data_IF_215987127242
#
_entry.id   IF_215987127242
#
_cell.length_a   1.000
_cell.length_b   1.000
_cell.length_c   1.000
_cell.angle_alpha   90.00
_cell.angle_beta   90.00
_cell.angle_gamma   90.00
#
_symmetry.space_group_name_H-M   'P 1'
#
loop_
_entity.id
_entity.type
_entity.pdbx_description
1 polymer ?
#
# COMPACT_ATOMS: atom_id res chain seq x y z
N UNK A 1 6.67 -24.97 19.20
CA UNK A 1 5.80 -23.13 18.98
C UNK A 1 4.32 -23.99 18.17
N UNK A 2 3.17 -23.91 19.13
CA UNK A 2 2.46 -24.43 18.28
C UNK A 2 1.66 -23.31 17.17
N UNK A 3 1.57 -23.84 16.14
CA UNK A 3 0.36 -22.73 15.25
C UNK A 3 -0.76 -22.99 15.75
N UNK A 4 -1.32 -22.27 16.09
CA UNK A 4 -2.78 -22.46 16.65
C UNK A 4 -3.82 -22.92 15.09
N UNK A 5 -3.66 -24.11 14.32
CA UNK A 5 -3.91 -24.66 13.15
C UNK A 5 -6.11 -24.63 14.03
N UNK A 6 -6.70 -23.56 13.74
CA UNK A 6 -8.27 -23.26 14.13
C UNK A 6 -8.96 -24.41 12.65
N UNK A 7 -9.12 -25.47 12.67
CA UNK A 7 -9.45 -26.21 11.52
C UNK A 7 -8.92 -26.08 10.21
N UNK A 8 -8.11 -25.81 10.22
CA UNK A 8 -7.22 -26.24 8.62
C UNK A 8 -7.22 -24.28 8.28
N UNK A 9 -7.46 -23.79 9.17
CA UNK A 9 -6.99 -22.54 8.88
C UNK A 9 -5.92 -21.58 9.24
N UNK A 10 -5.21 -20.74 8.43
CA UNK A 10 -4.02 -19.74 9.32
C UNK A 10 -4.43 -18.53 9.41
N UNK A 11 -3.63 -18.21 10.31
CA UNK A 11 -3.81 -16.22 10.67
C UNK A 11 -3.68 -15.70 9.10
N UNK A 12 -4.56 -14.82 8.92
CA UNK A 12 -4.67 -14.11 7.99
C UNK A 12 -3.17 -12.73 7.95
N UNK A 13 -2.67 -12.32 8.96
CA UNK A 13 -1.78 -11.64 9.10
C UNK A 13 -0.57 -11.19 8.12
N UNK A 14 0.11 -12.11 7.82
CA UNK A 14 1.06 -12.06 6.59
C UNK A 14 0.01 -12.12 5.55
N UNK A 15 -0.68 -12.59 5.29
CA UNK A 15 -1.50 -13.15 3.83
C UNK A 15 -2.09 -11.15 3.71
N UNK A 16 -2.46 -10.88 4.56
CA UNK A 16 -2.79 -8.73 4.75
C UNK A 16 -1.51 -8.02 4.19
N UNK A 17 -0.69 -8.48 5.15
CA UNK A 17 0.48 -7.27 4.84
C UNK A 17 1.13 -7.87 3.30
N UNK A 18 1.38 -9.15 2.59
CA UNK A 18 1.60 -9.09 1.47
C UNK A 18 0.96 -8.79 0.42
N UNK A 19 -0.47 -8.77 0.55
CA UNK A 19 -1.71 -7.74 -0.11
C UNK A 19 -1.24 -6.52 -0.44
N UNK A 20 -1.36 -5.86 1.00
CA UNK A 20 -1.06 -4.13 0.81
C UNK A 20 0.37 -3.79 0.10
N UNK A 21 1.05 -4.67 0.41
CA UNK A 21 2.50 -4.41 -0.08
C UNK A 21 2.20 -4.25 -1.52
N UNK A 22 1.65 -5.52 -2.04
CA UNK A 22 1.74 -5.55 -3.74
C UNK A 22 0.52 -4.16 -4.05
N UNK A 23 -0.54 -3.62 -3.28
CA UNK A 23 -1.20 -3.05 -3.69
C UNK A 23 -0.63 -1.40 -3.72
N UNK A 24 0.61 -1.68 -2.64
CA UNK A 24 1.65 0.22 -2.91
C UNK A 24 2.34 -0.11 -4.53
N UNK A 25 2.89 -1.23 -5.05
CA UNK A 25 3.31 -1.48 -6.58
C UNK A 25 2.60 -1.69 -7.09
N UNK A 26 1.08 -1.32 -7.11
CA UNK A 26 -0.27 -1.17 -7.94
C UNK A 26 -0.62 -2.21 -8.53
N UNK A 27 -0.46 -3.01 -8.00
CA UNK A 27 -1.03 -4.72 -8.03
C UNK A 27 -2.72 -4.63 -7.64
N UNK A 28 -3.36 -4.68 -8.26
CA UNK A 28 -4.84 -4.06 -8.03
C UNK A 28 -5.37 -5.52 -7.49
N UNK A 29 -6.74 -5.68 -6.74
CA UNK A 29 -6.94 -6.63 -6.21
C UNK A 29 -7.98 -7.74 -7.23
N UNK A 30 -8.28 -7.22 -8.40
CA UNK A 30 -8.68 -7.99 -9.47
C UNK A 30 -7.72 -9.05 -10.45
N UNK A 31 -6.20 -8.20 -10.57
CA UNK A 31 -5.23 -8.80 -10.51
C UNK A 31 -4.28 -10.07 -9.95
N UNK A 32 -4.33 -9.49 -8.05
CA UNK A 32 -4.00 -10.62 -7.86
C UNK A 32 -5.16 -11.63 -7.62
N UNK A 33 -6.21 -11.23 -7.46
CA UNK A 33 -7.43 -12.50 -7.23
C UNK A 33 -7.24 -13.29 -8.54
N UNK A 34 -7.12 -12.63 -9.58
CA UNK A 34 -6.74 -13.68 -11.28
C UNK A 34 -6.02 -14.93 -10.77
N UNK A 35 -4.46 -14.01 -10.48
CA UNK A 35 -3.29 -14.94 -10.44
C UNK A 35 -3.11 -16.28 -9.29
N UNK A 36 -4.30 -16.05 -7.84
CA UNK A 36 -4.29 -16.42 -7.18
C UNK A 36 -5.26 -18.17 -7.08
N UNK A 37 -6.60 -17.53 -8.42
CA UNK A 37 -7.66 -18.05 -8.17
C UNK A 37 -8.59 -18.06 -7.34
N UNK A 38 -8.56 -16.39 -7.04
CA UNK A 38 -10.06 -16.23 -5.56
C UNK A 38 -10.34 -15.44 -5.91
N UNK A 39 -11.82 -15.22 -5.62
CA UNK A 39 -12.44 -13.82 -6.16
C UNK A 39 -11.97 -12.50 -5.37
N UNK A 40 -12.36 -11.47 -6.38
CA UNK A 40 -11.80 -10.09 -5.85
C UNK A 40 -12.15 -9.65 -4.95
N UNK A 41 -13.36 -10.07 -4.53
CA UNK A 41 -14.37 -9.55 -3.42
C UNK A 41 -13.55 -9.94 -1.77
N UNK A 42 -12.53 -11.45 -2.14
CA UNK A 42 -11.76 -11.85 -1.22
C UNK A 42 -11.01 -11.26 -0.75
N UNK A 43 -10.30 -11.13 -1.83
CA UNK A 43 -8.70 -10.69 -1.71
C UNK A 43 -8.99 -8.82 -1.22
N UNK A 44 -10.08 -7.91 -1.49
CA UNK A 44 -10.23 -6.58 -0.97
C UNK A 44 -10.67 -7.31 0.64
N UNK A 45 -11.36 -8.32 1.24
CA UNK A 45 -11.56 -8.30 2.45
C UNK A 45 -10.59 -8.45 3.18
N UNK A 46 -9.52 -9.44 2.55
CA UNK A 46 -8.17 -9.65 3.72
C UNK A 46 -7.25 -8.60 3.49
N UNK A 47 -6.75 -7.57 2.13
CA UNK A 47 -6.29 -6.76 2.30
C UNK A 47 -6.86 -5.61 3.17
N UNK A 48 -8.15 -5.21 3.67
CA UNK A 48 -8.58 -4.41 4.55
C UNK A 48 -8.45 -4.82 5.85
N UNK A 49 -7.97 -6.18 6.05
CA UNK A 49 -8.12 -6.57 7.57
C UNK A 49 -9.30 -7.36 8.00
N UNK A 50 -10.35 -7.42 7.51
CA UNK A 50 -11.59 -7.80 7.47
C UNK A 50 -11.71 -9.25 7.51
N UNK A 51 -10.41 -10.32 7.44
CA UNK A 51 -10.44 -11.57 7.68
C UNK A 51 -9.48 -12.09 8.72
N UNK A 52 -9.73 -12.61 9.97
CA UNK A 52 -8.55 -13.06 10.56
C UNK A 52 -8.13 -14.42 10.07
N UNK A 53 -8.52 -15.07 9.19
CA UNK A 53 -7.77 -16.67 9.11
C UNK A 53 -8.40 -16.22 7.59
N UNK A 54 -7.41 -17.06 7.14
CA UNK A 54 -7.67 -18.01 5.45
C UNK A 54 -7.18 -19.22 5.37
N UNK A 55 -7.20 -19.76 3.99
CA UNK A 55 -7.26 -21.40 3.89
C UNK A 55 -5.63 -21.01 3.98
N UNK A 56 -4.48 -22.10 4.07
CA UNK A 56 -2.85 -22.35 4.38
C UNK A 56 -2.93 -22.42 2.56
N UNK A 57 -3.95 -22.84 1.21
CA UNK A 57 -3.53 -22.86 -0.02
C UNK A 57 -3.60 -21.46 -0.30
N UNK A 58 -4.35 -20.30 0.05
CA UNK A 58 -4.56 -19.40 -0.51
C UNK A 58 -3.60 -18.25 -0.25
N UNK A 59 -3.52 -18.47 1.65
CA UNK A 59 -1.69 -18.09 1.63
C UNK A 59 -0.49 -18.69 1.25
N UNK A 60 -0.19 -19.45 0.70
CA UNK A 60 0.68 -20.05 0.20
C UNK A 60 0.79 -19.58 -1.66
N UNK A 61 -0.65 -19.79 -2.13
CA UNK A 61 -0.72 -18.81 -3.25
C UNK A 61 -0.62 -17.17 -3.18
N UNK A 62 -0.82 -16.35 -2.39
CA UNK A 62 -0.58 -15.22 -1.89
C UNK A 62 1.36 -14.69 -2.34
N UNK A 63 1.62 -15.78 -0.83
CA UNK A 63 2.89 -15.74 -0.45
C UNK A 63 3.79 -15.46 -2.14
N UNK A 64 3.48 -16.97 -3.30
CA UNK A 64 4.16 -17.47 -4.18
C UNK A 64 4.46 -16.17 -5.20
N UNK A 65 3.17 -15.23 -5.21
CA UNK A 65 3.30 -14.16 -5.81
C UNK A 65 3.78 -13.44 -5.25
N UNK A 66 3.58 -12.90 -3.94
CA UNK A 66 4.58 -11.88 -3.61
C UNK A 66 5.59 -11.98 -3.24
N UNK A 67 6.13 -12.93 -3.43
CA UNK A 67 7.80 -13.54 -4.01
C UNK A 67 8.18 -13.38 -5.23
N UNK A 68 7.45 -13.28 -6.13
CA UNK A 68 7.51 -12.80 -7.48
C UNK A 68 7.27 -11.13 -7.98
N UNK A 69 6.65 -10.90 -7.18
CA UNK A 69 5.87 -9.20 -7.49
C UNK A 69 6.34 -7.41 -6.68
N UNK A 70 6.81 -8.19 -5.39
CA UNK A 70 6.58 -7.47 -4.36
C UNK A 70 7.72 -6.11 -4.85
N UNK A 71 8.91 -6.13 -5.50
CA UNK A 71 9.89 -5.65 -6.13
C UNK A 71 9.24 -4.48 -7.75
N UNK A 72 8.37 -5.15 -8.11
CA UNK A 72 7.63 -5.27 -9.65
C UNK A 72 6.64 -4.42 -9.45
N UNK A 73 7.08 -2.84 -10.09
CA UNK A 73 5.40 -2.34 -10.56
C UNK A 73 4.57 -3.06 -11.33
N UNK A 74 3.36 -2.84 -10.90
CA UNK A 74 2.18 -3.27 -12.07
C UNK A 74 2.37 -3.00 -13.38
N UNK A 75 1.94 -3.75 -14.79
CA UNK A 75 2.20 -3.34 -15.81
C UNK A 75 0.98 -1.81 -16.36
N UNK A 76 1.46 -1.25 -16.59
CA UNK A 76 0.66 0.02 -17.50
C UNK A 76 0.45 -0.22 -18.74
N UNK A 77 0.77 -1.20 -19.55
CA UNK A 77 0.94 -0.92 -20.98
C UNK A 77 -0.68 -0.06 -21.65
N UNK A 78 -1.77 -0.38 -21.05
CA UNK A 78 -3.30 -0.46 -21.10
C UNK A 78 -3.90 0.98 -20.65
N UNK A 79 -4.68 1.73 -21.03
CA UNK A 79 -5.54 2.50 -20.05
C UNK A 79 -6.40 1.96 -18.98
N UNK A 80 -7.04 0.73 -19.21
CA UNK A 80 -7.28 0.07 -17.95
C UNK A 80 -6.57 -0.66 -16.81
N UNK A 81 -5.52 -1.02 -17.23
CA UNK A 81 -4.25 -1.54 -16.86
C UNK A 81 -3.47 0.21 -15.81
N UNK A 82 -3.56 0.78 -16.17
CA UNK A 82 -2.74 2.51 -15.63
C UNK A 82 -4.07 2.82 -14.31
N UNK A 83 -5.41 2.91 -14.71
CA UNK A 83 -6.44 3.12 -13.78
C UNK A 83 -6.53 1.78 -12.90
N UNK A 84 -6.18 1.02 -13.29
CA UNK A 84 -6.30 -0.36 -11.87
C UNK A 84 -5.04 -0.18 -11.34
N UNK A 85 -4.32 0.21 -11.45
CA UNK A 85 -2.81 0.67 -10.73
C UNK A 85 -2.89 1.76 -10.17
N UNK A 86 -3.43 2.68 -10.66
CA UNK A 86 -3.51 3.69 -10.17
C UNK A 86 -4.55 4.09 -8.65
N UNK A 87 -5.60 3.25 -9.11
CA UNK A 87 -6.35 2.80 -7.97
C UNK A 87 -5.65 2.08 -6.72
N UNK A 88 -5.24 1.05 -7.11
CA UNK A 88 -3.96 0.08 -5.78
C UNK A 88 -3.77 0.87 -5.01
N UNK A 89 -2.57 1.78 -5.46
CA UNK A 89 -1.94 3.17 -5.28
C UNK A 89 -2.78 4.26 -4.17
N UNK A 90 -3.89 4.40 -4.52
CA UNK A 90 -4.89 5.63 -4.00
C UNK A 90 -5.21 4.79 -2.92
N UNK A 91 -5.76 3.41 -2.89
CA UNK A 91 -6.41 2.87 -1.70
C UNK A 91 -4.86 2.47 -0.68
N UNK A 92 -3.74 2.18 -1.30
CA UNK A 92 -2.89 1.90 -0.16
C UNK A 92 -2.07 2.82 0.31
N UNK A 93 -2.12 4.57 -0.41
CA UNK A 93 -1.63 5.60 0.46
C UNK A 93 -2.81 5.79 1.41
N UNK A 94 -4.12 5.79 0.94
CA UNK A 94 -5.50 6.25 2.00
C UNK A 94 -5.05 5.31 3.37
N UNK A 95 -5.07 3.81 2.99
CA UNK A 95 -4.74 3.08 4.16
C UNK A 95 -3.26 3.26 5.25
N UNK A 96 -2.49 3.93 4.64
CA UNK A 96 -1.08 4.08 4.80
C UNK A 96 -0.16 2.94 5.28
N UNK A 97 -0.18 2.24 3.49
CA UNK A 97 0.21 0.99 3.69
C UNK A 97 1.64 0.59 3.22
N UNK A 98 2.85 0.05 3.60
CA UNK A 98 4.41 -0.28 3.39
C UNK A 98 3.84 -0.93 2.22
N UNK A 99 5.62 -0.50 2.00
CA UNK A 99 5.67 -1.12 0.55
C UNK A 99 6.79 -2.39 0.85
N UNK A 100 6.91 -3.89 0.39
CA UNK A 100 7.34 -5.25 0.57
C UNK A 100 8.56 -4.93 0.97
N UNK A 101 9.43 -4.24 0.70
CA UNK A 101 10.84 -3.60 1.19
C UNK A 101 10.73 -3.34 2.53
N UNK A 102 9.83 -2.57 3.44
CA UNK A 102 9.65 -2.18 4.79
C UNK A 102 9.32 -3.78 5.14
N UNK A 103 8.81 -4.80 5.02
CA UNK A 103 8.47 -6.14 5.66
C UNK A 103 9.67 -6.37 6.09
N UNK A 104 9.76 -7.22 7.13
CA UNK A 104 10.37 -8.27 7.52
C UNK A 104 10.06 -9.72 7.09
N UNK A 105 10.61 -9.95 5.66
CA UNK A 105 10.04 -11.60 5.13
C UNK A 105 9.84 -12.64 6.41
N UNK A 106 10.94 -12.48 7.26
CA UNK A 106 11.11 -13.75 8.16
C UNK A 106 10.21 -13.37 9.17
N UNK A 107 9.77 -12.37 9.73
CA UNK A 107 8.36 -12.16 10.52
C UNK A 107 7.05 -12.11 9.89
N UNK A 108 6.87 -11.61 8.34
CA UNK A 108 5.72 -11.84 7.83
C UNK A 108 4.69 -12.82 8.32
N UNK A 109 4.33 -13.78 8.87
CA UNK A 109 3.97 -14.98 8.98
C UNK A 109 3.76 -15.22 10.59
N UNK A 110 4.64 -14.33 11.34
CA UNK A 110 4.43 -14.79 12.87
C UNK A 110 3.04 -13.57 13.41
N UNK A 111 2.77 -14.63 14.28
CA UNK A 111 1.43 -13.68 14.94
C UNK A 111 1.60 -12.77 15.69
N UNK A 112 0.85 -11.45 15.39
CA UNK A 112 1.24 -10.40 15.44
C UNK A 112 2.31 -9.43 15.55
N UNK A 113 3.10 -9.59 14.36
CA UNK A 113 3.89 -8.80 13.47
C UNK A 113 3.64 -7.51 13.64
N UNK A 114 3.99 -6.60 13.72
CA UNK A 114 3.54 -5.27 13.23
C UNK A 114 4.56 -4.56 12.64
N UNK A 115 4.42 -4.01 10.79
CA UNK A 115 5.80 -3.12 10.64
C UNK A 115 5.81 -2.04 10.70
N UNK A 116 6.92 -1.72 10.77
CA UNK A 116 7.14 -0.57 11.51
C UNK A 116 6.37 1.00 11.05
N UNK A 117 5.47 0.76 10.10
CA UNK A 117 4.63 1.98 10.05
C UNK A 117 3.55 1.07 8.52
N UNK A 118 2.63 2.05 8.63
CA UNK A 118 1.14 1.75 7.70
C UNK A 118 0.38 0.51 8.14
N UNK A 119 0.66 -0.08 9.28
CA UNK A 119 -0.22 -1.28 10.36
C UNK A 119 -1.67 -0.45 10.72
N UNK A 120 -2.46 -0.56 10.32
CA UNK A 120 -4.12 -0.38 11.05
C UNK A 120 -4.52 -1.72 11.04
N UNK A 121 -4.96 -2.22 12.75
CA UNK A 121 -5.63 -3.05 12.12
C UNK A 121 -6.97 -2.95 12.24
N UNK A 122 -7.82 -4.28 11.57
CA UNK A 122 -9.11 -3.79 11.40
C UNK A 122 -10.29 -3.12 12.14
N UNK A 123 -10.90 -2.13 12.45
CA UNK A 123 -11.67 -1.47 13.52
C UNK A 123 -12.70 -2.57 14.37
N UNK A 124 -12.36 -3.13 15.28
CA UNK A 124 -12.98 -4.22 15.97
C UNK A 124 -12.27 -5.19 16.77
N UNK A 125 -12.02 -5.03 17.72
CA UNK A 125 -11.30 -5.82 18.51
C UNK A 125 -10.64 -4.41 19.80
N UNK A 126 -11.08 -3.82 20.53
CA UNK A 126 -10.21 -3.56 21.68
C UNK A 126 -9.40 -4.03 22.52
N UNK A 127 -7.94 -3.66 22.01
CA UNK A 127 -7.09 -3.28 23.14
C UNK A 127 -6.19 -1.98 22.91
N UNK A 128 -6.38 -1.09 23.46
CA UNK A 128 -5.19 -0.17 23.04
C UNK A 128 -4.45 0.20 23.76
N UNK A 129 -3.50 -0.94 23.38
CA UNK A 129 -1.98 -0.10 23.43
C UNK A 129 -1.92 1.17 23.91
N UNK A 130 -0.97 1.86 24.81
CA UNK A 130 -0.67 3.27 25.31
C UNK A 130 -0.13 3.57 24.04
N UNK A 131 -0.18 4.82 23.39
CA UNK A 131 0.54 5.62 22.55
C UNK A 131 1.82 5.73 22.82
N UNK A 132 2.65 4.72 22.00
CA UNK A 132 3.96 5.29 22.46
C UNK A 132 4.26 6.71 22.15
N UNK A 133 4.98 8.18 23.19
CA UNK A 133 5.33 8.83 22.81
C UNK A 133 6.50 9.02 21.66
N UNK A 134 6.15 9.23 20.44
CA UNK A 134 6.87 9.86 19.39
C UNK A 134 6.55 11.48 19.27
N UNK A 135 8.43 11.53 19.65
CA UNK A 135 8.86 12.77 19.24
C UNK A 135 8.26 13.63 18.49
N UNK A 136 7.40 14.85 19.01
CA UNK A 136 6.70 16.12 18.34
C UNK A 136 7.97 17.11 17.84
N UNK A 137 8.49 16.55 16.53
CA UNK A 137 9.83 18.05 15.85
C UNK A 137 8.86 18.72 14.99
N UNK A 138 8.91 19.41 15.76
CA UNK A 138 8.10 20.56 15.02
C UNK A 138 9.18 21.47 14.47
N UNK A 139 9.12 21.55 13.30
CA UNK A 139 9.76 22.25 11.99
C UNK A 139 8.83 23.58 11.94
N UNK A 140 9.02 24.57 12.62
CA UNK A 140 9.15 25.67 12.52
C UNK A 140 9.25 26.42 10.72
N UNK A 141 8.33 26.34 10.26
CA UNK A 141 8.78 26.62 8.73
C UNK A 141 8.54 28.12 9.16
N UNK A 142 10.34 28.86 9.00
CA UNK A 142 10.42 29.85 8.36
C UNK A 142 10.44 30.44 7.06
N UNK A 143 9.39 31.54 7.02
CA UNK A 143 8.95 32.13 5.54
C UNK A 143 10.71 32.61 5.27
N UNK A 144 10.72 32.38 4.12
CA UNK A 144 11.54 33.96 3.28
C UNK A 144 10.89 35.10 2.48
N UNK A 145 10.55 36.44 3.44
CA UNK A 145 9.82 37.27 2.12
C UNK A 145 10.88 37.54 1.76
N UNK A 146 9.46 38.29 0.17
CA UNK A 146 10.27 39.35 -0.79
C UNK A 146 11.05 39.09 -1.42
N UNK A 147 11.16 39.23 -2.97
CA UNK A 147 11.36 40.48 -4.07
C UNK A 147 11.23 40.59 -4.74
N UNK A 148 9.98 41.11 -5.04
CA UNK A 148 9.76 41.87 -6.62
C UNK A 148 10.66 42.23 -6.94
N UNK A 149 10.79 41.92 -8.41
CA UNK A 149 11.48 42.73 -9.48
C UNK A 149 10.43 42.16 -10.73
N UNK A 150 9.75 43.32 -10.78
CA UNK A 150 8.57 43.96 -12.13
C UNK A 150 10.17 44.09 -13.32
N UNK A 151 10.03 43.16 -14.16
CA UNK A 151 10.66 43.31 -15.65
C UNK A 151 9.09 43.63 -16.36
N UNK A 152 9.65 44.94 -17.50
CA UNK A 152 9.01 45.62 -18.29
C UNK A 152 9.05 44.82 -19.54
N UNK A 153 8.13 44.41 -20.26
CA UNK A 153 8.21 43.72 -21.48
C UNK A 153 8.73 44.86 -22.53
N UNK A 154 9.54 44.48 -23.78
CA UNK A 154 9.83 45.49 -24.46
C UNK A 154 8.63 45.44 -25.76
N UNK A 155 8.28 46.88 -26.28
CA UNK A 155 7.28 46.70 -27.47
C UNK A 155 7.38 46.26 -28.87
N UNK A 156 6.38 45.66 -29.21
CA UNK A 156 6.25 44.81 -30.57
C UNK A 156 6.41 45.63 -31.68
N UNK A 157 7.34 46.08 -32.49
CA UNK A 157 7.71 46.40 -33.61
C UNK A 157 6.71 45.59 -34.92
N UNK A 158 6.20 46.19 -35.35
CA UNK A 158 4.94 46.55 -36.30
C UNK A 158 5.79 46.24 -37.76
N UNK A 159 6.00 45.31 -38.76
CA UNK A 159 6.47 45.65 -39.84
C UNK A 159 5.48 45.40 -40.65
N UNK A 160 4.73 46.42 -41.60
CA UNK A 160 3.81 46.33 -42.30
C UNK A 160 4.41 46.01 -43.94
N UNK A 161 3.99 45.12 -44.73
CA UNK A 161 4.74 45.04 -46.26
C UNK A 161 3.92 46.18 -47.44
N UNK A 162 5.09 46.04 -48.06
CA UNK A 162 5.02 46.81 -49.00
C UNK A 162 4.72 45.59 -50.65
#
# INVERSE_FOLDING_TARGET
>A
MTLTVRQGRVDAGGTTLRLRALQVMGHGSARVARAVGASERMIQRIARGDAQTVSPSLAGAVAAIYDRWWDKQAPEHTGPERAAASAARRRARRGDWCAGAALDDDQLDQPGYQPPHGWRPACGTGTAGPPGAGARAAHRRAAPNTASSHVPAPPSERTRPA
#
